data_IF_904420171029
#
_entry.id   IF_904420171029
#
_cell.length_a   1.000
_cell.length_b   1.000
_cell.length_c   1.000
_cell.angle_alpha   90.00
_cell.angle_beta   90.00
_cell.angle_gamma   90.00
#
_symmetry.space_group_name_H-M   'P 1'
#
loop_
_entity.id
_entity.type
_entity.pdbx_description
1 polymer ?
#
# COMPACT_ATOMS: atom_id res chain seq x y z
N UNK A 1 21.21 -7.25 -3.17
CA UNK A 1 19.88 -6.99 -4.04
C UNK A 1 18.89 -6.99 -2.96
N UNK A 2 17.79 -6.61 -3.12
CA UNK A 2 16.74 -6.50 -1.80
C UNK A 2 15.23 -5.85 -2.27
N UNK A 3 14.95 -6.88 -2.50
CA UNK A 3 13.20 -7.12 -2.69
C UNK A 3 12.38 -6.66 -1.84
N UNK A 4 11.34 -5.85 -1.89
CA UNK A 4 9.93 -5.65 -1.08
C UNK A 4 8.92 -5.24 -1.82
N UNK A 5 7.50 -5.67 -1.11
CA UNK A 5 6.34 -5.51 -2.21
C UNK A 5 5.37 -4.55 -1.11
N UNK A 6 5.03 -3.71 -1.77
CA UNK A 6 4.05 -3.07 -1.17
C UNK A 6 2.36 -3.51 -1.63
N UNK A 7 1.17 -3.64 -0.99
CA UNK A 7 0.05 -4.14 -1.52
C UNK A 7 -0.37 -2.60 -1.33
N UNK A 8 -1.29 -2.36 -2.51
CA UNK A 8 -2.23 -1.53 -2.35
C UNK A 8 -3.98 -1.75 -1.50
N UNK A 9 -4.25 -1.42 -1.20
CA UNK A 9 -5.67 -1.32 -0.34
C UNK A 9 -7.37 -0.78 -0.87
N UNK A 10 -8.04 -1.35 -0.48
CA UNK A 10 -9.90 -0.98 -0.69
C UNK A 10 -10.37 -0.81 0.41
N UNK A 11 -11.25 0.70 0.47
CA UNK A 11 -12.40 0.59 1.43
C UNK A 11 -13.16 -0.21 1.05
N UNK A 12 -13.90 -1.23 2.09
CA UNK A 12 -14.79 -2.03 2.32
C UNK A 12 -16.06 -1.32 2.87
N UNK A 13 -15.69 -0.46 3.80
CA UNK A 13 -16.86 0.10 4.77
C UNK A 13 -16.51 1.77 4.93
N UNK A 14 -17.15 2.95 5.10
CA UNK A 14 -16.75 3.95 5.88
C UNK A 14 -15.92 5.15 5.10
N UNK A 15 -16.40 4.80 3.57
CA UNK A 15 -16.07 6.15 2.74
C UNK A 15 -15.88 7.33 3.07
N UNK A 16 -17.36 7.32 3.21
CA UNK A 16 -17.99 9.18 3.46
C UNK A 16 -17.92 8.54 4.91
N UNK A 17 -18.21 7.93 5.88
CA UNK A 17 -18.14 8.06 7.31
C UNK A 17 -17.05 8.51 7.62
N UNK A 18 -15.52 8.28 7.19
CA UNK A 18 -14.31 8.83 8.04
C UNK A 18 -13.99 10.40 7.73
N UNK A 19 -14.60 10.90 6.94
CA UNK A 19 -15.21 12.44 6.71
C UNK A 19 -15.22 13.24 7.72
N UNK A 20 -16.28 12.64 8.51
CA UNK A 20 -16.99 12.77 9.96
C UNK A 20 -16.44 11.97 11.26
N UNK A 21 -15.07 11.56 11.30
CA UNK A 21 -14.52 10.91 11.99
C UNK A 21 -14.67 9.67 12.58
N UNK A 22 -15.39 9.42 12.01
CA UNK A 22 -15.87 7.63 12.19
C UNK A 22 -14.84 6.61 11.46
N UNK A 23 -14.95 5.50 12.08
CA UNK A 23 -13.77 4.40 11.84
C UNK A 23 -14.72 3.58 10.06
N UNK A 24 -13.44 3.95 9.27
CA UNK A 24 -13.49 2.46 8.35
C UNK A 24 -13.08 1.59 8.14
N UNK A 25 -13.14 0.63 6.78
CA UNK A 25 -12.46 -0.78 7.12
C UNK A 25 -12.35 -0.90 5.77
N UNK A 26 -10.43 -1.19 5.99
CA UNK A 26 -9.91 -1.33 5.00
C UNK A 26 -9.52 -2.66 4.74
N UNK A 27 -9.08 -3.30 3.76
CA UNK A 27 -8.18 -4.75 3.12
C UNK A 27 -6.89 -4.41 2.46
N UNK A 28 -6.01 -5.14 2.16
CA UNK A 28 -5.22 -5.31 1.18
C UNK A 28 -5.39 -6.01 -0.16
N UNK A 29 -5.27 -5.55 -1.22
CA UNK A 29 -5.45 -6.06 -2.03
C UNK A 29 -4.03 -6.92 -3.03
N UNK A 30 -4.14 -8.02 -3.95
CA UNK A 30 -3.70 -8.47 -4.82
C UNK A 30 -2.99 -8.13 -5.95
N UNK A 31 -2.82 -6.34 -5.51
CA UNK A 31 -2.35 -5.26 -6.36
C UNK A 31 -1.41 -4.07 -5.84
N UNK A 32 -0.32 -4.27 -6.62
CA UNK A 32 0.83 -3.54 -5.29
C UNK A 32 2.18 -3.37 -6.35
N UNK A 33 2.96 -2.82 -5.66
CA UNK A 33 4.19 -2.13 -6.34
C UNK A 33 5.29 -3.22 -5.59
N UNK A 34 5.78 -3.75 -6.66
CA UNK A 34 7.80 -4.53 -6.26
C UNK A 34 8.48 -3.33 -6.01
N UNK A 35 9.45 -3.34 -5.24
CA UNK A 35 10.85 -2.49 -5.90
C UNK A 35 11.87 -3.82 -5.55
N UNK A 36 12.89 -3.26 -6.37
CA UNK A 36 14.21 -3.98 -5.97
C UNK A 36 15.23 -2.82 -6.01
N UNK A 37 16.14 -3.23 -5.42
CA UNK A 37 17.23 -2.21 -4.83
C UNK A 37 18.51 -3.04 -5.12
N UNK A 38 19.66 -2.51 -5.80
CA UNK A 38 20.86 -2.89 -5.87
C UNK A 38 22.13 -2.44 -5.68
N UNK A 39 23.20 -2.67 -5.08
CA UNK A 39 24.46 -1.53 -5.10
C UNK A 39 24.54 -1.23 -6.37
N UNK A 40 25.11 0.01 -6.56
CA UNK A 40 25.57 0.46 -7.97
C UNK A 40 26.89 0.80 -7.68
N UNK A 41 27.84 0.39 -8.56
CA UNK A 41 29.00 0.29 -9.06
C UNK A 41 29.74 1.71 -9.72
N UNK A 42 28.48 2.69 -9.69
CA UNK A 42 28.59 3.94 -10.38
C UNK A 42 28.14 4.63 -9.68
N UNK A 43 28.55 6.02 -9.54
CA UNK A 43 28.34 7.37 -8.73
C UNK A 43 27.87 8.43 -9.81
#
# INVERSE_FOLDING_TARGET
MVTAFAPGKCILFGEHAVVYGQPAVAVSIDAGVEVTISESNKW
#
